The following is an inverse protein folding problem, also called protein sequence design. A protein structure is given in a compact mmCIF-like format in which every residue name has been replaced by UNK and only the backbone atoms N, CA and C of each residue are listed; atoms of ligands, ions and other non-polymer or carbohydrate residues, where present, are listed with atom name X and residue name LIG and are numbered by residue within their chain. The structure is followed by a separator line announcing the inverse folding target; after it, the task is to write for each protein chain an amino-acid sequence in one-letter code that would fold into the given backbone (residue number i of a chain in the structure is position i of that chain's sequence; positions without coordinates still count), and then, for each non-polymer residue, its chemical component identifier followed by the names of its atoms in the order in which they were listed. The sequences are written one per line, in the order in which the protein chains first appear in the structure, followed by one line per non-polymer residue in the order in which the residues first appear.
data_IF_824468587109
#
_entry.id   IF_824468587109
#
_cell.length_a   1.000
_cell.length_b   1.000
_cell.length_c   1.000
_cell.angle_alpha   90.00
_cell.angle_beta   90.00
_cell.angle_gamma   90.00
#
_symmetry.space_group_name_H-M   'P 1'
#
loop_
_entity.id
_entity.type
_entity.pdbx_description
1 polymer ?
#
# COMPACT_ATOMS: atom_id res chain seq x y z
N UNK A 1 -13.71 12.97 -7.62
CA UNK A 1 -13.24 11.83 -6.81
C UNK A 1 -14.42 11.11 -7.16
N UNK A 2 -13.67 9.62 -7.41
CA UNK A 2 -14.44 8.12 -7.55
C UNK A 2 -14.66 7.66 -6.80
N UNK A 3 -15.27 6.77 -5.55
CA UNK A 3 -15.30 5.81 -4.96
C UNK A 3 -15.49 4.86 -5.36
N UNK A 4 -15.33 3.65 -4.95
CA UNK A 4 -15.21 2.04 -5.21
C UNK A 4 -15.57 1.54 -3.51
N UNK A 5 -16.53 0.74 -3.66
CA UNK A 5 -16.71 -0.34 -2.84
C UNK A 5 -16.45 -1.41 -3.05
N UNK A 6 -15.20 -1.78 -1.90
CA UNK A 6 -15.14 -3.15 -1.92
C UNK A 6 -14.06 -3.72 -1.40
N UNK A 7 -13.63 -4.77 -1.20
CA UNK A 7 -11.91 -5.11 -0.83
C UNK A 7 -11.09 -4.46 -1.52
N UNK A 8 -9.80 -3.82 -1.15
CA UNK A 8 -8.86 -3.33 -1.85
C UNK A 8 -8.47 -4.39 -2.93
N UNK A 9 -8.10 -5.39 -2.21
CA UNK A 9 -6.82 -6.16 -2.65
C UNK A 9 -8.30 -7.27 -3.67
N UNK A 10 -9.07 -6.93 -3.86
CA UNK A 10 -10.41 -7.03 -5.44
C UNK A 10 -10.36 -6.58 -5.90
N UNK A 11 -10.47 -4.77 -5.72
CA UNK A 11 -11.07 -3.95 -6.25
C UNK A 11 -10.02 -3.18 -7.19
N UNK A 12 -9.00 -3.26 -6.94
CA UNK A 12 -7.67 -2.47 -7.46
C UNK A 12 -7.46 -3.27 -8.22
N UNK A 13 -7.16 -4.79 -8.35
CA UNK A 13 -6.72 -5.46 -9.62
C UNK A 13 -7.95 -5.14 -10.71
N UNK A 14 -9.03 -5.44 -10.31
CA UNK A 14 -10.60 -5.48 -10.96
C UNK A 14 -10.57 -3.92 -11.81
N UNK A 15 -10.13 -2.82 -11.31
CA UNK A 15 -10.11 -1.51 -12.30
C UNK A 15 -9.02 -1.35 -13.03
N UNK A 16 -7.38 -2.10 -12.79
CA UNK A 16 -6.82 -2.06 -13.47
C UNK A 16 -6.59 -2.92 -14.54
N UNK A 17 -7.28 -4.36 -14.27
CA UNK A 17 -6.79 -5.24 -15.52
C UNK A 17 -7.75 -4.68 -16.08
N UNK A 18 -9.65 -4.23 -15.78
CA UNK A 18 -10.63 -4.39 -16.62
C UNK A 18 -10.73 -2.92 -17.47
N UNK A 19 -10.26 -1.83 -16.42
CA UNK A 19 -10.60 -0.52 -16.81
C UNK A 19 -9.61 0.42 -17.30
N UNK A 20 -8.02 -0.36 -17.11
CA UNK A 20 -7.29 0.75 -17.51
C UNK A 20 -6.71 1.79 -16.24
N UNK A 21 -7.29 1.57 -15.17
CA UNK A 21 -7.19 2.34 -14.19
C UNK A 21 -5.38 2.77 -13.40
N UNK A 22 -4.83 3.67 -13.40
CA UNK A 22 -3.36 3.62 -13.19
C UNK A 22 -3.42 4.88 -12.57
N UNK A 23 -2.26 5.05 -11.52
CA UNK A 23 -1.77 5.30 -10.58
C UNK A 23 -0.69 6.61 -10.83
N UNK A 24 -0.35 7.16 -10.77
CA UNK A 24 1.49 8.17 -10.49
C UNK A 24 1.61 7.50 -8.89
N UNK A 25 1.11 8.24 -8.40
CA UNK A 25 1.12 7.30 -6.54
C UNK A 25 -0.22 6.97 -5.90
N UNK A 26 0.66 5.88 -5.25
CA UNK A 26 -0.47 5.08 -4.50
C UNK A 26 -0.27 5.68 -2.75
N UNK A 27 -1.19 5.81 -2.08
CA UNK A 27 -1.61 5.94 -0.87
C UNK A 27 -2.46 4.55 -0.02
N UNK A 28 -1.57 3.74 1.16
CA UNK A 28 -2.12 2.80 1.37
C UNK A 28 -2.18 3.35 3.12
N UNK A 29 -2.82 2.73 3.90
CA UNK A 29 -3.07 2.99 5.06
C UNK A 29 -4.34 1.82 5.38
N UNK A 30 -3.47 0.56 5.57
CA UNK A 30 -4.17 -0.69 5.76
C UNK A 30 -3.95 -1.13 7.31
N UNK A 31 -5.53 -1.73 7.59
CA UNK A 31 -5.27 -2.53 9.13
C UNK A 31 -4.10 -3.48 9.12
N UNK A 32 -4.16 -3.41 11.12
CA UNK A 32 -2.76 -4.19 11.72
C UNK A 32 -1.99 -5.33 10.77
N UNK A 33 -2.77 -6.26 10.15
CA UNK A 33 -2.41 -7.44 9.38
C UNK A 33 -1.67 -6.90 7.57
N UNK A 34 -1.48 -5.88 7.51
CA UNK A 34 -1.01 -5.29 6.57
C UNK A 34 -1.94 -5.01 5.12
N UNK A 35 -1.17 -4.91 3.87
CA UNK A 35 -1.79 -5.05 3.10
C UNK A 35 -1.74 -6.92 2.06
N UNK A 36 -2.85 -6.87 1.71
CA UNK A 36 -2.78 -8.05 0.89
C UNK A 36 -1.99 -8.70 -0.06
N UNK A 37 -1.12 -9.90 -0.01
CA UNK A 37 -0.36 -9.77 -1.42
C UNK A 37 -1.01 -9.71 -2.54
N UNK A 38 -2.12 -9.54 -3.09
CA UNK A 38 -2.65 -9.36 -4.47
C UNK A 38 -2.44 -8.08 -4.76
N UNK A 39 -2.97 -7.12 -3.64
CA UNK A 39 -3.42 -5.91 -3.65
C UNK A 39 -0.87 -5.14 -3.76
N UNK A 40 -0.99 -5.85 -2.84
CA UNK A 40 0.69 -5.41 -2.70
C UNK A 40 1.20 -5.73 -4.36
N UNK A 41 0.93 -6.57 -5.19
CA UNK A 41 1.37 -7.47 -6.35
C UNK A 41 1.18 -6.70 -8.02
N UNK A 42 -0.77 -6.36 -7.15
CA UNK A 42 -1.01 -5.06 -8.35
C UNK A 42 -0.38 -3.53 -8.05
N UNK A 43 -0.08 -2.99 -7.28
CA UNK A 43 0.47 -2.16 -7.02
C UNK A 43 2.50 -1.82 -7.74
N UNK A 44 2.97 -3.02 -7.33
CA UNK A 44 4.22 -3.23 -8.19
C UNK A 44 3.92 -3.80 -9.81
N UNK A 45 2.74 -3.94 -10.05
CA UNK A 45 2.35 -4.38 -12.06
C UNK A 45 2.09 -2.92 -12.05
N UNK A 46 1.33 -1.95 -11.32
CA UNK A 46 1.05 -1.06 -11.95
C UNK A 46 2.17 0.31 -11.80
N UNK A 47 3.05 -0.06 -11.49
CA UNK A 47 4.44 0.56 -10.97
C UNK A 47 4.53 2.16 -11.03
N UNK A 48 3.33 2.38 -10.00
CA UNK A 48 3.71 4.20 -9.69
C UNK A 48 4.84 4.48 -9.16
N UNK A 49 5.26 5.55 -9.69
CA UNK A 49 6.38 6.31 -8.73
C UNK A 49 6.59 6.36 -7.76
N UNK A 50 5.49 6.62 -6.95
CA UNK A 50 5.79 6.91 -5.86
C UNK A 50 4.70 5.71 -5.04
N UNK A 51 4.92 5.18 -4.46
CA UNK A 51 4.06 4.74 -2.84
C UNK A 51 4.08 4.96 -1.36
N UNK A 52 2.95 5.97 -0.88
CA UNK A 52 2.81 6.90 0.66
C UNK A 52 2.28 5.47 1.32
N UNK A 53 3.01 4.86 2.71
CA UNK A 53 2.65 3.75 3.42
C UNK A 53 2.52 4.24 4.54
N UNK A 54 1.59 4.60 5.05
CA UNK A 54 1.22 4.60 6.52
C UNK A 54 0.54 3.26 7.40
N UNK A 55 1.58 2.92 8.40
CA UNK A 55 1.11 1.68 9.23
C UNK A 55 0.97 2.57 10.66
N UNK A 56 0.44 1.48 11.44
CA UNK A 56 0.01 1.37 12.84
C UNK A 56 1.02 0.17 13.38
N UNK A 57 1.07 -1.10 12.66
CA UNK A 57 1.83 -2.19 12.69
C UNK A 57 3.53 -2.27 12.20
N UNK A 58 4.36 -1.75 12.85
CA UNK A 58 6.26 -1.37 12.27
C UNK A 58 6.49 -3.27 11.62
N UNK A 59 5.89 -4.28 12.05
CA UNK A 59 6.22 -5.38 12.01
C UNK A 59 5.71 -6.22 10.34
N UNK A 60 3.98 -5.75 9.91
CA UNK A 60 3.49 -5.82 8.97
C UNK A 60 4.14 -4.97 8.07
N UNK A 61 4.37 -3.63 8.60
CA UNK A 61 4.86 -2.68 7.21
C UNK A 61 6.51 -3.00 7.26
N UNK A 62 7.16 -3.67 7.86
CA UNK A 62 8.74 -4.65 7.31
C UNK A 62 8.48 -5.86 6.35
N UNK A 63 7.30 -6.75 6.85
CA UNK A 63 6.87 -7.70 5.57
C UNK A 63 6.88 -6.56 4.08
N UNK A 64 5.79 -6.43 4.29
CA UNK A 64 5.11 -5.55 3.17
C UNK A 64 6.52 -4.67 2.04
N UNK A 65 6.79 -3.74 2.98
CA UNK A 65 8.65 -2.93 2.33
C UNK A 65 9.23 -3.91 1.81
N UNK A 66 9.21 -5.22 2.29
CA UNK A 66 10.34 -6.31 1.62
C UNK A 66 9.85 -7.17 0.62
N UNK A 67 8.63 -6.99 0.03
CA UNK A 67 8.17 -7.54 -1.06
C UNK A 67 8.13 -6.50 -1.79
N UNK A 68 7.74 -5.11 -1.46
CA UNK A 68 7.80 -3.88 -2.67
C UNK A 68 9.36 -3.90 -2.84
N UNK A 69 10.65 -3.67 -1.63
CA UNK A 69 11.94 -3.60 -2.29
C UNK A 69 12.49 -4.76 -3.40
N UNK A 70 11.67 -5.97 -2.93
CA UNK A 70 12.04 -6.90 -4.10
C UNK A 70 11.87 -6.49 -5.15
N UNK A 71 10.94 -6.33 -5.35
CA UNK A 71 10.36 -5.24 -7.21
C UNK A 71 10.91 -3.99 -7.29
N UNK A 72 11.41 -3.83 -6.75
CA UNK A 72 12.90 -2.25 -7.22
C UNK A 72 11.99 -1.14 -6.58
N UNK A 73 11.40 -1.26 -5.49
CA UNK A 73 10.71 0.30 -4.59
C UNK A 73 12.07 0.23 -4.03
N UNK A 74 13.00 1.46 -3.16
CA UNK A 74 13.09 2.01 -2.03
C UNK A 74 12.77 2.78 -1.12
N UNK A 75 13.10 2.27 0.17
CA UNK A 75 12.48 3.47 1.03
C UNK A 75 13.42 4.76 1.36
N UNK A 76 12.52 5.79 0.30
CA UNK A 76 13.33 7.24 0.56
C UNK A 76 13.04 7.77 1.79
N UNK A 77 11.91 8.14 2.83
CA UNK A 77 11.88 8.81 3.90
C UNK A 77 10.91 8.02 4.67
N UNK A 78 10.90 8.10 5.73
CA UNK A 78 9.95 7.23 6.80
C UNK A 78 10.09 8.54 7.95
N UNK A 79 8.97 8.92 8.84
CA UNK A 79 8.32 9.64 9.36
C UNK A 79 8.10 8.87 10.64
N UNK A 80 7.79 8.60 11.72
CA UNK A 80 7.44 8.36 13.37
C UNK A 80 7.01 9.09 13.49
N UNK A 81 4.86 8.89 13.79
CA UNK A 81 4.24 9.85 14.76
C UNK A 81 3.59 9.18 15.60
N UNK A 82 3.35 9.85 16.59
CA UNK A 82 2.72 9.38 17.71
C UNK A 82 1.31 10.09 17.58
N UNK A 83 0.50 8.64 17.33
CA UNK A 83 -0.79 8.68 17.18
C UNK A 83 -1.63 8.48 18.66
N UNK A 84 -1.28 7.95 19.27
CA UNK A 84 -1.71 7.32 20.09
C UNK A 84 -1.01 7.75 22.01
N UNK A 85 -0.32 9.03 22.24
CA UNK A 85 -0.16 9.11 23.68
C UNK A 85 -0.35 8.50 24.43
N UNK A 86 0.40 8.18 25.18
CA UNK A 86 0.74 7.05 26.37
C UNK A 86 0.10 5.49 26.46
N UNK A 87 0.19 4.65 25.08
CA UNK A 87 -0.22 3.18 24.63
C UNK A 87 1.05 2.94 24.19
N UNK A 88 1.12 1.75 23.86
CA UNK A 88 1.84 0.51 23.80
C UNK A 88 1.20 -0.64 22.99
#
# INVERSE_FOLDING_TARGET
VQFFVGKAEEVLPREYEKNGVYADVIVVDPPRKGCDRALLDTMVKMGPERIVYVSCDPGTLARDLKVLGGEGYSVEKVAVVDQFGHTG
#
